data_IF_966238825981
#
_entry.id   IF_966238825981
#
_cell.length_a   1.000
_cell.length_b   1.000
_cell.length_c   1.000
_cell.angle_alpha   90.00
_cell.angle_beta   90.00
_cell.angle_gamma   90.00
#
_symmetry.space_group_name_H-M   'P 1'
#
loop_
_entity.id
_entity.type
_entity.pdbx_description
1 polymer ?
#
# COMPACT_ATOMS: atom_id res chain seq x y z
N UNK A 1 27.16 36.68 -27.90
CA UNK A 1 26.66 36.87 -26.60
C UNK A 1 25.69 36.53 -26.10
N UNK A 2 26.04 35.14 -25.45
CA UNK A 2 24.98 33.66 -25.25
C UNK A 2 24.55 34.21 -23.60
N UNK A 3 22.91 34.74 -23.44
CA UNK A 3 22.51 35.08 -22.41
C UNK A 3 22.67 33.34 -21.48
N UNK A 4 23.30 33.45 -20.34
CA UNK A 4 23.20 32.52 -19.46
C UNK A 4 21.61 32.34 -18.58
N UNK A 5 20.94 31.72 -19.10
CA UNK A 5 19.61 31.39 -18.09
C UNK A 5 19.98 31.00 -16.61
N UNK A 6 19.24 31.80 -15.70
CA UNK A 6 19.55 31.79 -13.85
C UNK A 6 18.50 30.51 -13.70
N UNK A 7 19.41 29.87 -12.94
CA UNK A 7 19.29 28.51 -12.04
C UNK A 7 19.06 28.93 -10.89
N UNK A 8 19.25 30.16 -10.24
CA UNK A 8 19.15 30.41 -9.22
C UNK A 8 17.81 30.69 -8.58
N UNK A 9 16.77 30.99 -9.60
CA UNK A 9 15.49 31.46 -9.40
C UNK A 9 14.66 30.42 -8.74
N UNK A 10 14.37 29.26 -9.04
CA UNK A 10 14.02 28.03 -8.60
C UNK A 10 14.77 27.72 -7.74
N UNK A 11 15.41 27.86 -6.82
CA UNK A 11 16.02 26.79 -5.56
C UNK A 11 15.67 28.33 -4.64
N UNK A 12 15.44 29.44 -5.23
CA UNK A 12 15.07 30.35 -4.02
C UNK A 12 13.32 30.30 -3.79
N UNK A 13 13.10 29.79 -4.82
CA UNK A 13 11.17 29.75 -4.61
C UNK A 13 11.11 28.52 -4.24
N UNK A 14 11.98 27.70 -4.40
CA UNK A 14 11.23 25.79 -3.52
C UNK A 14 11.59 26.30 -2.06
N UNK A 15 12.94 27.06 -1.89
CA UNK A 15 13.28 27.35 -0.48
C UNK A 15 12.31 27.89 0.36
N UNK A 16 11.55 29.28 -0.35
CA UNK A 16 10.58 30.12 0.42
C UNK A 16 9.48 28.91 0.46
N UNK A 17 8.93 28.48 -0.24
CA UNK A 17 7.85 27.45 -0.80
C UNK A 17 7.92 26.41 0.80
N UNK A 18 8.92 25.63 1.18
CA UNK A 18 9.24 24.56 2.09
C UNK A 18 9.42 25.91 3.67
N UNK A 19 9.69 27.08 3.82
CA UNK A 19 9.54 27.97 5.21
C UNK A 19 8.04 28.12 5.30
N UNK A 20 7.21 28.24 4.06
CA UNK A 20 5.84 28.58 3.95
C UNK A 20 5.40 27.43 4.88
N UNK A 21 5.57 26.21 4.16
CA UNK A 21 5.05 24.54 4.77
C UNK A 21 5.56 24.62 6.12
N UNK A 22 6.94 25.21 6.38
CA UNK A 22 7.02 24.82 7.95
C UNK A 22 6.16 25.78 9.00
N UNK A 23 5.68 26.67 8.85
CA UNK A 23 5.31 27.89 9.46
C UNK A 23 3.50 27.52 9.65
N UNK A 24 3.26 27.11 8.11
CA UNK A 24 1.84 26.28 8.31
C UNK A 24 1.73 25.36 9.36
N UNK A 25 2.73 24.43 8.56
CA UNK A 25 2.94 23.47 9.87
C UNK A 25 2.92 23.29 11.63
N UNK A 26 3.79 24.73 11.71
CA UNK A 26 3.59 25.15 13.50
C UNK A 26 2.37 25.44 13.95
N UNK A 27 1.76 26.39 12.86
CA UNK A 27 0.33 26.79 13.26
C UNK A 27 -0.80 25.67 13.17
N UNK A 28 -0.93 24.99 12.69
CA UNK A 28 -1.68 23.25 12.46
C UNK A 28 -0.97 22.91 14.01
N UNK A 29 -0.23 22.25 14.30
CA UNK A 29 0.45 21.36 15.48
C UNK A 29 0.09 23.09 16.86
N UNK A 30 -0.19 23.86 16.91
CA UNK A 30 -0.51 24.53 17.68
C UNK A 30 -2.35 24.20 18.46
N UNK A 31 -2.80 24.22 17.30
CA UNK A 31 -3.99 24.54 17.32
C UNK A 31 -4.90 23.24 17.04
N UNK A 32 -4.02 21.58 16.76
CA UNK A 32 -4.53 20.60 16.54
C UNK A 32 -4.90 19.84 17.88
N UNK A 33 -4.49 19.99 19.13
CA UNK A 33 -5.48 20.06 20.72
C UNK A 33 -6.47 20.72 20.86
N UNK A 34 -7.29 21.53 19.58
CA UNK A 34 -8.92 22.07 19.53
C UNK A 34 -9.34 21.34 18.58
N UNK A 35 -8.94 20.91 17.66
CA UNK A 35 -9.59 20.20 16.24
C UNK A 35 -9.44 18.93 16.31
N UNK A 36 -8.92 18.08 16.89
CA UNK A 36 -9.27 17.04 16.97
C UNK A 36 -8.83 16.15 18.35
N UNK A 37 -9.37 15.29 18.63
CA UNK A 37 -9.75 14.62 20.04
C UNK A 37 -8.68 13.80 19.70
N UNK A 38 -8.01 13.08 18.87
CA UNK A 38 -6.57 12.01 18.42
C UNK A 38 -5.66 12.59 17.28
N UNK A 39 -4.96 12.48 17.37
CA UNK A 39 -3.48 12.74 16.14
C UNK A 39 -2.43 11.42 16.35
N UNK A 40 -2.36 10.46 15.25
CA UNK A 40 -1.57 9.87 15.29
C UNK A 40 -0.44 10.15 14.03
N UNK A 41 0.64 10.32 14.46
CA UNK A 41 1.67 11.27 13.44
C UNK A 41 2.85 9.67 13.88
N UNK A 42 3.63 9.10 12.66
CA UNK A 42 4.12 8.02 12.64
C UNK A 42 5.18 8.36 11.34
N UNK A 43 6.39 8.86 11.55
CA UNK A 43 7.53 9.10 10.76
C UNK A 43 7.43 7.45 10.04
N UNK A 44 7.69 7.42 8.91
CA UNK A 44 8.08 5.79 7.76
C UNK A 44 9.19 6.17 7.49
N UNK A 45 10.35 5.09 7.73
CA UNK A 45 11.95 5.18 6.99
C UNK A 45 11.37 5.39 5.01
N UNK A 46 10.09 5.37 4.58
CA UNK A 46 9.91 5.03 3.27
C UNK A 46 8.87 5.78 3.06
N UNK A 47 8.47 6.42 2.06
CA UNK A 47 6.57 7.35 1.24
C UNK A 47 6.29 5.63 1.48
N UNK A 48 5.03 5.65 1.57
CA UNK A 48 3.81 4.47 1.28
C UNK A 48 2.51 5.31 0.44
N UNK A 49 2.78 4.49 -0.33
CA UNK A 49 1.82 4.48 -1.85
C UNK A 49 -0.10 4.27 -1.60
N UNK A 50 0.14 3.40 -0.53
CA UNK A 50 -1.26 2.42 -0.33
C UNK A 50 -1.28 2.43 1.22
N UNK A 51 -2.28 2.61 1.63
CA UNK A 51 -2.57 2.75 3.53
C UNK A 51 -4.17 1.96 3.54
N UNK A 52 -4.11 0.96 4.43
CA UNK A 52 -5.25 0.47 4.36
C UNK A 52 -5.78 0.26 6.02
N UNK A 53 -6.92 0.26 6.29
CA UNK A 53 -6.95 -0.30 7.77
C UNK A 53 -7.73 -1.57 8.04
N UNK A 54 -7.33 -2.16 8.29
CA UNK A 54 -7.50 -4.07 8.74
C UNK A 54 -9.21 -3.80 9.88
N UNK A 55 -9.50 -5.13 9.66
CA UNK A 55 -10.75 -5.08 10.90
C UNK A 55 -10.04 -5.37 11.77
N UNK A 56 -10.64 -4.58 13.54
CA UNK A 56 -10.46 -4.63 14.45
C UNK A 56 -10.12 -6.10 15.15
N UNK A 57 -9.31 -6.62 15.67
CA UNK A 57 -8.85 -7.72 16.26
C UNK A 57 -9.10 -7.50 17.83
N UNK A 58 -9.78 -8.33 18.54
CA UNK A 58 -10.31 -8.44 19.66
C UNK A 58 -11.99 -7.82 20.07
N UNK A 59 -11.90 -7.69 21.15
CA UNK A 59 -13.37 -6.77 21.90
C UNK A 59 -13.18 -5.86 22.67
N UNK A 60 -13.96 -4.74 22.49
CA UNK A 60 -13.89 -3.63 23.43
C UNK A 60 -12.59 -2.50 23.09
N UNK A 61 -12.10 -2.46 24.37
CA UNK A 61 -10.97 -1.87 24.64
C UNK A 61 -9.66 -2.19 24.86
N UNK A 62 -9.43 -3.44 24.10
CA UNK A 62 -8.21 -4.05 23.74
C UNK A 62 -8.49 -4.81 21.83
N UNK A 63 -9.11 -3.60 21.53
CA UNK A 63 -9.09 -3.52 19.72
C UNK A 63 -7.94 -2.95 19.40
N UNK A 64 -7.31 -3.90 18.63
CA UNK A 64 -6.05 -3.53 18.05
C UNK A 64 -6.41 -3.45 16.66
N UNK A 65 -6.37 -2.21 15.77
CA UNK A 65 -6.32 -1.98 14.46
C UNK A 65 -5.70 -1.84 13.64
N UNK A 66 -5.10 -3.15 12.79
CA UNK A 66 -3.39 -3.16 11.91
C UNK A 66 -3.63 -2.02 10.89
N UNK A 67 -2.79 -1.73 10.33
CA UNK A 67 -2.84 -1.10 9.32
C UNK A 67 -2.05 -2.49 7.98
N UNK A 68 -2.03 -2.10 6.70
CA UNK A 68 -1.21 -1.92 5.37
C UNK A 68 -0.63 -1.02 4.96
N UNK A 69 0.56 -0.64 5.31
CA UNK A 69 1.22 0.28 4.02
C UNK A 69 2.26 -0.71 3.00
N UNK A 70 2.02 0.33 1.77
CA UNK A 70 2.53 -0.39 0.48
C UNK A 70 4.27 0.31 0.49
N UNK A 71 5.14 -0.09 0.53
CA UNK A 71 6.55 0.47 1.06
C UNK A 71 6.60 1.19 -0.96
N UNK A 72 7.57 2.11 -1.13
CA UNK A 72 7.62 2.47 -2.10
C UNK A 72 9.22 2.09 -1.87
N UNK A 73 9.91 1.37 -2.28
CA UNK A 73 11.13 0.43 -2.24
C UNK A 73 11.99 0.61 -3.73
N UNK A 74 12.77 1.36 -4.22
CA UNK A 74 13.98 1.01 -4.66
C UNK A 74 14.70 -0.12 -4.81
N UNK A 75 14.05 -1.17 -5.29
CA UNK A 75 15.08 -2.21 -5.61
C UNK A 75 15.87 -3.00 -4.01
N UNK A 76 15.32 -2.80 -2.74
CA UNK A 76 16.39 -3.07 -1.72
C UNK A 76 15.36 -3.89 -0.14
N UNK A 77 14.23 -3.52 -0.20
CA UNK A 77 13.83 -4.23 0.91
C UNK A 77 12.09 -4.59 0.85
N UNK A 78 11.36 -5.80 0.72
CA UNK A 78 10.03 -5.63 0.90
C UNK A 78 8.75 -5.15 1.28
N UNK A 79 7.46 -5.26 0.88
CA UNK A 79 6.67 -4.66 1.69
C UNK A 79 6.35 -4.91 3.15
N UNK A 80 5.80 -4.44 3.93
CA UNK A 80 5.71 -4.27 5.30
C UNK A 80 4.13 -3.62 6.04
N UNK A 81 3.74 -5.01 6.69
CA UNK A 81 2.80 -4.33 7.78
C UNK A 81 3.19 -3.49 8.85
N UNK A 82 2.69 -2.55 9.64
CA UNK A 82 2.60 -1.95 10.83
C UNK A 82 1.33 -1.95 11.84
N UNK A 83 1.37 -2.66 12.96
CA UNK A 83 0.13 -1.68 13.75
C UNK A 83 0.66 -0.81 14.68
N UNK A 84 -0.48 0.31 15.10
CA UNK A 84 -0.08 1.42 15.45
C UNK A 84 -0.20 0.77 17.11
N UNK A 85 0.81 0.64 18.07
CA UNK A 85 0.22 1.01 19.46
C UNK A 85 -0.19 1.90 19.95
N UNK A 86 -0.92 1.77 21.17
CA UNK A 86 -1.46 2.97 21.48
C UNK A 86 -0.18 3.48 22.97
N UNK A 87 0.07 4.59 22.47
CA UNK A 87 0.87 5.14 24.02
C UNK A 87 0.05 6.17 24.30
N UNK A 88 -0.46 6.40 25.32
CA UNK A 88 -1.17 7.63 25.97
C UNK A 88 -0.16 8.29 26.27
N UNK A 89 -0.13 9.47 25.82
CA UNK A 89 0.83 11.19 25.99
C UNK A 89 0.87 10.88 27.49
N UNK A 90 2.06 10.27 28.35
CA UNK A 90 2.61 10.82 29.05
C UNK A 90 4.18 11.31 29.03
N UNK A 91 4.40 12.51 29.10
CA UNK A 91 5.37 13.46 28.93
C UNK A 91 6.46 12.93 29.79
N UNK A 92 6.91 11.99 29.25
CA UNK A 92 8.69 11.51 29.62
C UNK A 92 9.64 11.47 28.08
N UNK A 93 10.39 12.29 27.31
CA UNK A 93 11.38 11.51 26.66
C UNK A 93 11.86 10.49 26.62
N UNK A 94 11.62 9.18 26.50
CA UNK A 94 12.18 8.24 26.10
C UNK A 94 13.03 7.82 25.23
N UNK A 95 14.16 7.81 25.39
CA UNK A 95 15.42 7.30 24.43
C UNK A 95 15.02 6.67 23.31
N UNK A 96 15.32 6.76 22.08
CA UNK A 96 14.33 5.94 21.02
C UNK A 96 14.33 4.65 21.06
N UNK A 97 13.06 3.96 21.24
CA UNK A 97 13.05 2.84 21.65
C UNK A 97 13.48 1.93 20.33
N UNK A 98 14.37 0.76 20.15
CA UNK A 98 14.69 -0.14 18.93
C UNK A 98 13.36 -0.19 18.33
N UNK A 99 13.33 0.83 16.78
CA UNK A 99 11.80 0.48 16.09
C UNK A 99 11.34 -0.61 16.23
N UNK A 100 9.71 -0.33 16.07
CA UNK A 100 9.15 -1.44 16.49
C UNK A 100 8.99 -1.92 14.91
N UNK A 101 9.73 -3.21 15.15
CA UNK A 101 9.29 -3.98 13.53
C UNK A 101 8.27 -4.28 13.07
N UNK A 102 8.15 -4.16 11.65
CA UNK A 102 6.31 -4.52 11.17
C UNK A 102 6.06 -5.96 11.86
N UNK A 103 4.63 -6.36 12.37
CA UNK A 103 3.98 -7.39 12.78
C UNK A 103 4.03 -8.58 11.78
N UNK A 104 4.36 -7.99 10.45
CA UNK A 104 4.29 -9.55 9.43
C UNK A 104 4.67 -8.58 8.07
N UNK A 105 5.61 -9.36 7.41
CA UNK A 105 6.48 -9.00 6.03
C UNK A 105 5.95 -9.92 4.93
N UNK A 106 5.39 -9.21 3.84
CA UNK A 106 4.71 -10.11 2.85
C UNK A 106 5.69 -10.10 1.63
N UNK A 107 6.23 -11.58 1.25
CA UNK A 107 7.13 -11.19 0.35
C UNK A 107 6.71 -12.19 -1.22
N UNK A 108 7.16 -11.71 -2.07
CA UNK A 108 6.76 -11.98 -3.17
C UNK A 108 7.09 -10.85 -4.50
N UNK A 109 6.75 -9.95 -4.34
CA UNK A 109 6.85 -8.65 -5.22
C UNK A 109 8.77 -8.20 -5.46
N UNK A 110 8.99 -8.36 -6.44
CA UNK A 110 10.47 -7.31 -6.51
C UNK A 110 10.74 -5.89 -6.77
N UNK A 111 9.50 -5.73 -7.09
CA UNK A 111 9.66 -4.02 -7.33
C UNK A 111 7.85 -3.23 -6.60
N UNK A 112 7.89 -1.84 -7.02
CA UNK A 112 6.72 -1.43 -5.98
C UNK A 112 5.31 -1.58 -6.23
N UNK A 113 4.59 -2.33 -5.14
CA UNK A 113 3.42 -2.53 -5.42
C UNK A 113 2.28 -1.10 -5.46
N UNK A 114 1.04 -1.50 -6.44
CA UNK A 114 0.33 -0.45 -6.47
C UNK A 114 -1.31 -0.77 -6.27
N UNK A 115 -2.08 -1.73 -6.43
CA UNK A 115 -2.91 -2.56 -6.52
C UNK A 115 -2.40 -2.95 -4.94
N UNK A 116 -3.75 -3.45 -4.13
CA UNK A 116 -4.42 -3.60 -3.37
C UNK A 116 -5.75 -4.05 -2.96
N UNK A 117 -6.21 -5.42 -3.33
CA UNK A 117 -7.43 -6.17 -2.68
C UNK A 117 -7.39 -7.19 -1.70
N UNK A 118 -8.05 -6.99 -0.37
CA UNK A 118 -8.47 -8.05 0.47
C UNK A 118 -9.59 -8.67 0.08
N UNK A 119 -9.92 -9.72 -0.20
CA UNK A 119 -11.08 -10.66 -0.26
C UNK A 119 -12.03 -10.56 0.38
N UNK A 120 -13.19 -10.30 0.14
CA UNK A 120 -14.19 -10.19 1.41
C UNK A 120 -14.71 -11.17 1.81
N UNK A 121 -14.93 -12.21 1.05
CA UNK A 121 -16.05 -13.36 1.43
C UNK A 121 -14.84 -14.22 2.23
N UNK A 122 -13.50 -13.85 2.29
CA UNK A 122 -12.51 -15.20 2.49
C UNK A 122 -11.67 -14.04 3.04
N UNK A 123 -11.26 -14.19 4.43
CA UNK A 123 -10.17 -13.55 5.62
C UNK A 123 -9.15 -13.93 5.18
N UNK A 124 -8.00 -12.91 5.10
CA UNK A 124 -6.99 -13.53 5.35
C UNK A 124 -6.18 -13.63 3.80
N UNK A 125 -7.01 -13.29 2.62
CA UNK A 125 -6.50 -13.54 1.57
C UNK A 125 -6.50 -11.92 0.91
N UNK A 126 -5.08 -11.84 0.57
CA UNK A 126 -4.65 -10.50 -0.02
C UNK A 126 -4.33 -10.79 -1.74
N UNK A 127 -4.84 -9.87 -2.37
CA UNK A 127 -4.08 -9.63 -3.79
C UNK A 127 -3.25 -8.27 -3.83
N UNK A 128 -2.23 -8.60 -4.40
CA UNK A 128 -1.41 -7.23 -4.68
C UNK A 128 -0.74 -7.39 -6.15
N UNK A 129 -0.57 -5.78 -6.97
CA UNK A 129 -0.02 -6.04 -8.20
C UNK A 129 1.13 -4.76 -8.40
N UNK A 130 1.91 -5.03 -9.03
CA UNK A 130 3.58 -4.37 -8.73
C UNK A 130 4.14 -4.04 -10.55
N UNK A 131 5.09 -3.29 -10.22
CA UNK A 131 5.34 -3.02 -11.56
C UNK A 131 6.29 -4.35 -11.87
N UNK A 132 6.43 -4.97 -11.56
CA UNK A 132 7.21 -6.45 -11.60
C UNK A 132 6.38 -7.42 -12.57
N UNK A 133 5.15 -6.77 -13.13
CA UNK A 133 4.08 -6.98 -13.86
C UNK A 133 3.13 -8.47 -13.48
N UNK A 134 3.61 -8.66 -11.84
CA UNK A 134 3.32 -9.88 -10.98
C UNK A 134 1.80 -9.69 -10.30
N UNK A 135 0.92 -10.47 -10.33
CA UNK A 135 0.00 -10.52 -9.11
C UNK A 135 0.36 -11.32 -8.03
N UNK A 136 0.25 -10.38 -6.85
CA UNK A 136 0.41 -12.00 -6.32
C UNK A 136 -0.49 -11.96 -4.87
N UNK A 137 -0.65 -13.49 -4.34
CA UNK A 137 -1.75 -13.87 -3.97
C UNK A 137 -0.91 -14.11 -2.20
N UNK A 138 -1.38 -13.84 -1.27
CA UNK A 138 -1.23 -14.22 0.17
C UNK A 138 -2.45 -14.72 1.21
N UNK A 139 -1.90 -15.67 1.28
CA UNK A 139 -2.95 -16.06 2.50
C UNK A 139 -2.17 -16.09 3.79
N UNK A 140 -2.74 -14.75 4.83
CA UNK A 140 -2.12 -14.33 6.18
C UNK A 140 -3.33 -14.91 6.96
N UNK A 141 -4.34 -15.48 7.02
CA UNK A 141 -5.56 -16.37 7.88
C UNK A 141 -4.79 -17.06 8.96
N UNK A 142 -3.48 -17.86 8.65
CA UNK A 142 -2.51 -18.64 9.56
C UNK A 142 -1.13 -17.43 9.68
N UNK A 143 -1.31 -16.68 10.71
CA UNK A 143 -0.15 -15.86 11.02
C UNK A 143 0.68 -17.06 11.20
N UNK A 144 1.56 -16.97 10.31
CA UNK A 144 2.88 -17.78 11.12
C UNK A 144 3.57 -17.30 12.60
N UNK A 145 4.50 -18.27 12.91
CA UNK A 145 5.08 -17.72 14.04
C UNK A 145 6.39 -17.31 13.76
N UNK A 146 6.67 -17.06 12.34
CA UNK A 146 7.67 -15.98 11.80
C UNK A 146 7.04 -14.20 11.38
N UNK A 147 7.49 -13.75 11.55
CA UNK A 147 6.95 -11.97 10.87
C UNK A 147 7.00 -12.41 9.31
N UNK A 148 7.48 -13.39 8.25
CA UNK A 148 7.45 -13.35 7.36
C UNK A 148 6.65 -14.47 6.07
N UNK A 149 5.83 -13.90 5.54
CA UNK A 149 4.92 -14.52 4.86
C UNK A 149 5.14 -14.69 3.08
N UNK A 150 5.44 -15.76 2.64
CA UNK A 150 6.01 -15.70 0.68
C UNK A 150 4.62 -15.49 0.16
N UNK A 151 4.29 -15.25 -0.83
CA UNK A 151 3.66 -15.23 -1.79
C UNK A 151 3.07 -16.65 -2.01
N UNK A 152 1.48 -17.53 -1.52
CA UNK A 152 0.93 -18.55 -1.93
C UNK A 152 0.97 -18.75 -3.61
N UNK A 153 -0.04 -17.67 -4.37
CA UNK A 153 0.42 -17.68 -5.72
C UNK A 153 0.79 -16.45 -6.60
N UNK A 154 1.42 -16.88 -7.19
CA UNK A 154 1.76 -15.60 -8.02
C UNK A 154 1.50 -15.49 -9.78
N UNK A 155 0.74 -14.53 -10.14
CA UNK A 155 0.74 -14.36 -11.74
C UNK A 155 1.43 -13.61 -12.70
N UNK A 156 1.83 -14.16 -13.36
CA UNK A 156 2.82 -13.48 -14.34
C UNK A 156 1.89 -13.18 -15.76
N UNK A 157 1.10 -12.65 -16.21
CA UNK A 157 0.22 -12.59 -17.30
C UNK A 157 0.39 -10.85 -18.02
N UNK A 158 0.21 -9.95 -17.29
CA UNK A 158 0.80 -8.41 -17.61
C UNK A 158 1.79 -8.18 -18.04
N UNK A 159 1.74 -7.69 -19.58
CA UNK A 159 2.88 -7.55 -20.26
C UNK A 159 3.79 -6.07 -19.70
N UNK A 160 3.19 -5.49 -18.58
CA UNK A 160 3.40 -4.11 -18.32
C UNK A 160 2.98 -4.15 -16.28
N UNK A 161 2.96 -2.90 -15.89
CA UNK A 161 2.71 -2.54 -14.79
C UNK A 161 1.37 -3.35 -14.24
N UNK A 162 1.18 -3.81 -13.08
CA UNK A 162 -0.20 -4.41 -12.28
C UNK A 162 -1.10 -2.95 -11.87
N UNK A 163 -1.50 -1.90 -12.46
CA UNK A 163 -1.91 -0.86 -11.87
C UNK A 163 -2.99 -1.15 -10.44
N UNK A 164 -3.72 -2.09 -10.90
CA UNK A 164 -4.87 -2.18 -9.93
C UNK A 164 -5.91 -3.13 -9.77
N UNK A 165 -6.23 -3.79 -9.03
CA UNK A 165 -6.75 -5.02 -8.89
C UNK A 165 -8.41 -5.14 -8.13
N UNK A 166 -8.95 -5.87 -7.86
CA UNK A 166 -10.25 -5.77 -7.21
C UNK A 166 -10.58 -7.40 -6.69
N UNK A 167 -10.81 -7.99 -5.76
CA UNK A 167 -11.79 -9.30 -5.94
C UNK A 167 -13.27 -8.82 -5.78
N UNK A 168 -13.82 -10.04 -6.06
CA UNK A 168 -15.07 -9.53 -6.54
C UNK A 168 -15.94 -10.04 -5.15
N UNK A 169 -16.62 -8.98 -4.68
CA UNK A 169 -17.14 -8.80 -3.12
C UNK A 169 -18.21 -10.28 -2.18
N UNK A 170 -18.47 -10.57 -3.85
CA UNK A 170 -19.55 -12.20 -3.13
C UNK A 170 -18.87 -13.22 -3.64
N UNK A 171 -18.09 -13.35 -4.58
CA UNK A 171 -17.39 -14.70 -4.90
C UNK A 171 -15.78 -14.58 -4.32
N UNK A 172 -15.67 -15.99 -3.79
CA UNK A 172 -14.28 -15.51 -2.95
C UNK A 172 -13.23 -16.38 -4.31
N UNK A 173 -13.30 -16.37 -5.20
CA UNK A 173 -12.90 -17.14 -6.50
C UNK A 173 -12.31 -16.31 -7.74
N UNK A 174 -13.51 -14.97 -7.53
CA UNK A 174 -13.48 -14.18 -8.68
C UNK A 174 -12.42 -13.13 -8.04
N UNK A 175 -11.61 -12.32 -9.13
CA UNK A 175 -10.92 -10.89 -9.18
C UNK A 175 -10.62 -10.81 -10.67
N UNK A 176 -10.48 -9.15 -10.69
CA UNK A 176 -10.06 -8.73 -12.01
C UNK A 176 -8.63 -8.03 -11.64
N UNK A 177 -8.18 -7.96 -13.29
CA UNK A 177 -6.78 -7.01 -12.90
C UNK A 177 -6.75 -5.98 -13.92
N UNK A 178 -6.24 -5.19 -13.86
CA UNK A 178 -5.89 -4.16 -14.98
C UNK A 178 -4.51 -3.20 -14.78
N UNK A 179 -3.71 -3.53 -16.38
CA UNK A 179 -2.69 -2.74 -16.35
C UNK A 179 -1.93 -2.18 -17.54
N UNK A 180 -0.86 -1.71 -17.13
CA UNK A 180 -0.39 -0.86 -18.36
C UNK A 180 -0.11 -1.35 -19.88
N UNK A 181 -0.48 -2.47 -20.22
CA UNK A 181 -1.03 -3.05 -20.99
C UNK A 181 -2.43 -3.43 -21.85
N UNK A 182 -2.93 -2.24 -21.03
CA UNK A 182 -4.23 -2.20 -21.47
C UNK A 182 -5.49 -3.48 -21.56
N UNK A 183 -4.37 -4.25 -20.95
CA UNK A 183 -5.50 -5.22 -20.62
C UNK A 183 -6.20 -5.39 -19.39
N UNK A 184 -7.43 -5.88 -19.41
CA UNK A 184 -8.67 -6.41 -18.26
C UNK A 184 -8.58 -7.46 -18.14
N UNK A 185 -8.22 -8.48 -16.90
CA UNK A 185 -7.88 -9.65 -17.33
C UNK A 185 -8.80 -10.59 -15.85
N UNK A 186 -9.78 -11.11 -16.25
CA UNK A 186 -11.07 -11.96 -15.44
C UNK A 186 -10.62 -12.97 -14.64
N UNK A 187 -10.09 -12.88 -13.38
CA UNK A 187 -9.65 -14.42 -12.52
C UNK A 187 -10.72 -15.35 -11.76
N UNK A 188 -10.68 -16.59 -12.26
CA UNK A 188 -11.04 -17.45 -11.73
C UNK A 188 -10.27 -18.81 -10.88
N UNK A 189 -10.33 -18.55 -9.21
CA UNK A 189 -9.11 -19.30 -9.46
C UNK A 189 -9.55 -20.90 -9.30
N UNK A 190 -10.39 -21.35 -9.45
CA UNK A 190 -11.27 -22.70 -9.59
C UNK A 190 -10.74 -22.97 -11.37
N UNK A 191 -10.40 -22.22 -11.97
CA UNK A 191 -10.28 -22.65 -13.37
C UNK A 191 -9.06 -24.01 -13.65
N UNK A 192 -9.46 -24.69 -14.57
CA UNK A 192 -8.34 -25.93 -14.42
C UNK A 192 -7.19 -25.81 -15.30
N UNK A 193 -7.04 -24.30 -15.68
CA UNK A 193 -5.84 -23.76 -16.65
C UNK A 193 -5.06 -22.93 -15.45
N UNK A 194 -4.01 -23.49 -14.74
CA UNK A 194 -4.00 -22.85 -13.52
C UNK A 194 -3.11 -21.35 -13.85
N UNK A 195 -3.17 -20.01 -13.47
CA UNK A 195 -2.50 -19.20 -13.61
C UNK A 195 -2.28 -18.54 -14.71
N UNK A 196 -4.25 -18.38 -15.49
CA UNK A 196 -4.16 -18.18 -16.78
C UNK A 196 -5.26 -17.19 -16.23
N UNK A 197 -6.26 -16.44 -16.86
CA UNK A 197 -7.38 -15.28 -16.84
C UNK A 197 -8.21 -16.46 -17.27
N UNK A 198 -9.95 -15.98 -16.85
CA UNK A 198 -10.85 -16.71 -17.28
C UNK A 198 -10.87 -16.30 -19.07
N UNK A 199 -10.85 -14.33 -18.39
CA UNK A 199 -10.94 -13.62 -20.10
C UNK A 199 -10.13 -12.49 -19.98
N UNK A 200 -9.50 -12.60 -21.16
CA UNK A 200 -8.57 -11.23 -21.13
C UNK A 200 -9.33 -10.28 -22.12
N UNK A 201 -9.38 -8.89 -21.94
CA UNK A 201 -9.64 -8.10 -23.09
C UNK A 201 -8.57 -6.94 -23.07
N UNK A 202 -8.35 -6.45 -24.15
CA UNK A 202 -7.75 -5.56 -24.39
C UNK A 202 -8.92 -4.09 -24.19
N UNK A 203 -9.08 -3.39 -23.08
CA UNK A 203 -9.68 -2.92 -22.60
C UNK A 203 -10.33 -1.15 -23.17
N UNK A 204 -8.76 -0.64 -23.51
CA UNK A 204 -8.32 0.73 -23.53
C UNK A 204 -7.58 0.67 -24.50
N UNK A 205 -7.05 2.05 -25.54
CA UNK A 205 -6.32 2.40 -26.25
C UNK A 205 -4.72 3.47 -24.93
N UNK A 206 -5.35 3.24 -23.69
CA UNK A 206 -3.85 3.64 -22.91
C UNK A 206 -4.26 3.43 -21.62
N UNK A 207 -3.02 3.62 -21.07
CA UNK A 207 -2.67 2.48 -19.61
C UNK A 207 -3.63 2.96 -18.63
N UNK A 208 -4.56 1.94 -17.48
CA UNK A 208 -5.35 2.41 -16.62
C UNK A 208 -4.92 2.44 -15.19
N UNK A 209 -4.44 3.44 -14.44
CA UNK A 209 -4.04 3.13 -13.06
C UNK A 209 -4.90 3.11 -12.06
N UNK A 210 -5.95 2.93 -12.38
CA UNK A 210 -7.50 2.56 -11.04
C UNK A 210 -8.40 1.97 -11.86
N UNK A 211 -8.95 0.97 -11.51
CA UNK A 211 -10.35 0.26 -11.66
C UNK A 211 -11.93 1.15 -10.60
N UNK A 212 -11.89 1.56 -11.09
CA UNK A 212 -13.42 2.68 -9.98
C UNK A 212 -14.05 1.31 -9.35
N UNK A 213 -14.39 0.22 -10.29
CA UNK A 213 -15.25 -0.79 -10.17
C UNK A 213 -14.92 -1.81 -9.34
N UNK A 214 -15.16 -1.94 -7.98
CA UNK A 214 -15.38 -3.27 -7.62
C UNK A 214 -16.14 -4.47 -8.12
N UNK A 215 -15.59 -5.13 -8.34
CA UNK A 215 -17.04 -6.66 -9.09
C UNK A 215 -17.69 -7.53 -7.95
#
# INVERSE_FOLDING_TARGET
>A
MAAKEDGSSTWEAEAEEEEEEEEEFKIWKKNSSLLYDMVLCHALDWPSLTVQWLPPNGHDDDAVFPLILGTHTSCSEPNSLTSPTLTSLQNKPQPPSPFPSPDLRLRGHTMEAYGLSWNPPKEGYLLSGSDDSLICLWDISTMPQQQVVEAKEMYNVHEGVVGDLSWHVKHEYLFGSVGEDCSLNIWDLRSSLPKTPLQSILAHQAEVRRSTVRL
#
